data_IF_121976871200
#
_entry.id   IF_121976871200
#
_cell.length_a   1.000
_cell.length_b   1.000
_cell.length_c   1.000
_cell.angle_alpha   90.00
_cell.angle_beta   90.00
_cell.angle_gamma   90.00
#
_symmetry.space_group_name_H-M   'P 1'
#
loop_
_entity.id
_entity.type
_entity.pdbx_description
1 polymer ?
2 non-polymer ?
3 water ?
#
# COMPACT_ATOMS: atom_id res chain seq x y z
N UNK A 3 4.96 9.45 -15.12
CA UNK A 3 3.88 9.22 -14.17
C UNK A 3 4.17 10.00 -12.88
N UNK A 4 3.14 10.63 -12.32
CA UNK A 4 3.27 11.37 -11.07
C UNK A 4 2.08 11.01 -10.18
N UNK A 5 2.36 10.39 -9.04
CA UNK A 5 1.30 9.92 -8.14
C UNK A 5 0.80 11.00 -7.19
N UNK A 6 1.37 12.21 -7.22
CA UNK A 6 0.98 13.24 -6.28
C UNK A 6 -0.52 13.48 -6.32
N UNK A 7 -1.16 13.49 -5.15
CA UNK A 7 -2.57 13.79 -5.06
C UNK A 7 -3.21 13.21 -3.83
N UNK A 8 -4.50 13.49 -3.70
CA UNK A 8 -5.33 12.95 -2.63
C UNK A 8 -6.30 11.96 -3.26
N UNK A 9 -6.38 10.76 -2.70
CA UNK A 9 -7.09 9.64 -3.31
C UNK A 9 -8.03 9.00 -2.31
N UNK A 10 -9.25 8.68 -2.76
CA UNK A 10 -10.29 8.10 -1.93
C UNK A 10 -10.62 6.70 -2.40
N UNK A 11 -10.72 5.77 -1.45
CA UNK A 11 -10.88 4.37 -1.83
C UNK A 11 -12.24 4.13 -2.45
N UNK A 12 -12.25 3.43 -3.59
CA UNK A 12 -13.47 3.07 -4.31
C UNK A 12 -13.82 1.60 -4.14
N UNK A 13 -12.85 0.70 -4.32
CA UNK A 13 -13.04 -0.73 -4.14
C UNK A 13 -11.85 -1.32 -3.39
N UNK A 14 -12.11 -2.43 -2.71
CA UNK A 14 -11.10 -3.17 -1.94
C UNK A 14 -11.47 -4.65 -2.08
N UNK A 15 -10.75 -5.36 -2.95
CA UNK A 15 -11.11 -6.70 -3.37
C UNK A 15 -10.16 -7.75 -2.81
N UNK A 16 -10.74 -8.77 -2.17
CA UNK A 16 -10.00 -9.90 -1.63
C UNK A 16 -9.05 -9.49 -0.50
N UNK A 17 -9.44 -8.48 0.26
CA UNK A 17 -8.59 -8.01 1.36
C UNK A 17 -8.51 -9.04 2.48
N UNK A 18 -9.61 -9.72 2.78
CA UNK A 18 -9.62 -10.59 3.95
C UNK A 18 -8.70 -11.79 3.76
N UNK A 19 -8.65 -12.33 2.54
CA UNK A 19 -7.74 -13.44 2.27
C UNK A 19 -6.28 -12.98 2.28
N UNK A 20 -6.02 -11.77 1.80
CA UNK A 20 -4.67 -11.22 1.86
C UNK A 20 -4.20 -11.13 3.31
N UNK A 21 -5.06 -10.60 4.19
CA UNK A 21 -4.70 -10.54 5.60
C UNK A 21 -4.56 -11.94 6.19
N UNK A 22 -5.42 -12.87 5.79
CA UNK A 22 -5.30 -14.23 6.31
C UNK A 22 -3.97 -14.85 5.92
N UNK A 23 -3.49 -14.53 4.71
CA UNK A 23 -2.17 -15.01 4.28
C UNK A 23 -1.04 -14.38 5.08
N UNK A 24 -1.27 -13.23 5.70
CA UNK A 24 -0.30 -12.61 6.59
C UNK A 24 -0.45 -13.09 8.04
N UNK A 25 -1.39 -14.00 8.30
CA UNK A 25 -1.64 -14.55 9.63
C UNK A 25 -2.17 -13.49 10.59
N UNK A 26 -2.93 -12.53 10.08
CA UNK A 26 -3.62 -11.57 10.94
C UNK A 26 -4.81 -12.27 11.56
N UNK A 27 -4.96 -12.13 12.88
CA UNK A 27 -5.98 -12.87 13.61
C UNK A 27 -7.38 -12.46 13.14
N UNK A 28 -8.35 -13.35 13.39
CA UNK A 28 -9.68 -13.18 12.82
C UNK A 28 -10.29 -11.86 13.25
N UNK A 29 -10.15 -11.50 14.53
CA UNK A 29 -10.81 -10.30 15.02
C UNK A 29 -10.21 -9.05 14.40
N UNK A 30 -8.88 -8.98 14.32
CA UNK A 30 -8.24 -7.84 13.67
C UNK A 30 -8.57 -7.81 12.19
N UNK A 31 -8.58 -8.98 11.55
CA UNK A 31 -9.05 -9.02 10.18
C UNK A 31 -10.42 -8.38 10.06
N UNK A 32 -11.33 -8.60 11.04
CA UNK A 32 -12.67 -8.14 10.78
C UNK A 32 -12.71 -6.63 10.86
N UNK A 33 -11.89 -6.05 11.75
CA UNK A 33 -11.78 -4.60 11.90
C UNK A 33 -11.18 -3.97 10.65
N UNK A 34 -10.10 -4.56 10.13
CA UNK A 34 -9.40 -3.98 9.00
C UNK A 34 -10.27 -3.91 7.75
N UNK A 35 -11.13 -4.91 7.52
CA UNK A 35 -11.95 -4.91 6.31
C UNK A 35 -12.94 -3.74 6.28
N UNK A 36 -13.28 -3.19 7.45
CA UNK A 36 -14.23 -2.09 7.51
C UNK A 36 -13.59 -0.75 7.23
N UNK A 37 -12.26 -0.70 7.14
CA UNK A 37 -11.57 0.56 6.93
C UNK A 37 -11.54 0.91 5.45
N UNK A 38 -11.71 2.20 5.15
CA UNK A 38 -11.70 2.72 3.79
C UNK A 38 -10.72 3.89 3.76
N UNK A 39 -9.43 3.61 3.89
CA UNK A 39 -8.46 4.70 4.03
C UNK A 39 -8.34 5.55 2.77
N UNK A 40 -8.04 6.83 2.97
CA UNK A 40 -7.58 7.69 1.90
C UNK A 40 -6.07 7.51 1.72
N UNK A 41 -5.57 7.98 0.58
CA UNK A 41 -4.13 8.03 0.32
C UNK A 41 -3.76 9.46 -0.03
N UNK A 42 -2.78 10.01 0.69
CA UNK A 42 -2.19 11.30 0.34
C UNK A 42 -0.77 11.02 -0.09
N UNK A 43 -0.43 11.35 -1.34
CA UNK A 43 0.87 11.03 -1.91
C UNK A 43 1.54 12.32 -2.38
N UNK A 44 2.83 12.45 -2.07
CA UNK A 44 3.65 13.52 -2.62
C UNK A 44 4.85 12.85 -3.28
N UNK A 45 4.96 13.01 -4.59
CA UNK A 45 6.10 12.53 -5.36
C UNK A 45 7.03 13.71 -5.61
N UNK A 46 8.26 13.64 -5.08
CA UNK A 46 9.20 14.77 -5.01
C UNK A 46 10.54 14.26 -5.55
N UNK A 47 10.69 14.29 -6.86
CA UNK A 47 11.84 13.63 -7.47
C UNK A 47 11.73 12.13 -7.24
N UNK A 48 12.82 11.51 -6.79
CA UNK A 48 12.78 10.10 -6.40
C UNK A 48 12.36 9.91 -4.94
N UNK A 49 12.06 10.99 -4.23
CA UNK A 49 11.58 10.92 -2.85
C UNK A 49 10.06 10.78 -2.89
N UNK A 50 9.55 9.72 -2.26
CA UNK A 50 8.12 9.42 -2.28
C UNK A 50 7.60 9.34 -0.85
N UNK A 51 6.45 9.97 -0.61
CA UNK A 51 5.76 9.90 0.67
C UNK A 51 4.34 9.44 0.37
N UNK A 52 3.96 8.28 0.90
CA UNK A 52 2.63 7.74 0.77
C UNK A 52 2.03 7.67 2.16
N UNK A 53 0.96 8.41 2.39
CA UNK A 53 0.27 8.44 3.67
C UNK A 53 -1.07 7.74 3.48
N UNK A 54 -1.24 6.60 4.15
CA UNK A 54 -2.51 5.85 4.16
C UNK A 54 -3.23 6.21 5.45
N UNK A 55 -4.37 6.89 5.33
CA UNK A 55 -4.98 7.57 6.45
C UNK A 55 -6.33 6.96 6.78
N UNK A 56 -6.54 6.67 8.07
CA UNK A 56 -7.81 6.20 8.60
C UNK A 56 -7.84 6.46 10.10
N UNK A 57 -9.04 6.45 10.67
CA UNK A 57 -9.18 6.63 12.11
C UNK A 57 -8.43 5.54 12.87
N UNK A 58 -8.46 4.31 12.36
CA UNK A 58 -7.80 3.21 13.04
C UNK A 58 -6.29 3.39 13.06
N UNK A 59 -5.70 3.82 11.94
CA UNK A 59 -4.26 3.87 11.83
C UNK A 59 -3.89 4.75 10.64
N UNK A 60 -2.87 5.58 10.84
CA UNK A 60 -2.19 6.27 9.75
C UNK A 60 -0.88 5.53 9.50
N UNK A 61 -0.72 4.97 8.30
CA UNK A 61 0.50 4.28 7.93
C UNK A 61 1.27 5.14 6.94
N UNK A 62 2.49 5.51 7.30
CA UNK A 62 3.29 6.47 6.53
C UNK A 62 4.48 5.73 5.91
N UNK A 63 4.56 5.75 4.59
CA UNK A 63 5.76 5.31 3.88
C UNK A 63 6.50 6.53 3.39
N UNK A 64 7.78 6.61 3.71
CA UNK A 64 8.62 7.76 3.35
C UNK A 64 9.94 7.14 2.87
N UNK A 65 10.15 7.11 1.55
CA UNK A 65 11.28 6.37 1.02
C UNK A 65 11.83 7.03 -0.23
N UNK A 66 13.01 6.58 -0.63
CA UNK A 66 13.63 6.95 -1.89
C UNK A 66 13.50 5.78 -2.86
N UNK A 67 12.98 6.05 -4.05
CA UNK A 67 12.84 4.99 -5.04
C UNK A 67 14.21 4.41 -5.36
N UNK A 68 14.30 3.09 -5.35
CA UNK A 68 15.54 2.40 -5.62
C UNK A 68 16.42 2.11 -4.42
N UNK A 69 16.14 2.73 -3.27
CA UNK A 69 16.93 2.55 -2.06
C UNK A 69 16.19 1.59 -1.13
N UNK A 70 16.84 0.49 -0.76
CA UNK A 70 16.27 -0.41 0.23
C UNK A 70 16.14 0.29 1.58
N UNK A 71 15.07 -0.03 2.31
CA UNK A 71 14.85 0.52 3.63
C UNK A 71 14.12 -0.49 4.50
N UNK A 72 14.27 -0.33 5.81
CA UNK A 72 13.65 -1.22 6.79
C UNK A 72 12.23 -0.72 7.05
N UNK A 73 11.24 -1.54 6.70
CA UNK A 73 9.83 -1.17 6.82
C UNK A 73 9.26 -1.77 8.10
N UNK A 74 8.72 -0.92 8.96
CA UNK A 74 8.19 -1.32 10.26
C UNK A 74 6.70 -1.62 10.10
N UNK A 75 6.35 -2.90 10.07
CA UNK A 75 4.99 -3.36 9.88
C UNK A 75 4.39 -3.93 11.15
N UNK A 76 4.96 -3.62 12.31
CA UNK A 76 4.54 -4.26 13.55
C UNK A 76 3.06 -4.03 13.84
N UNK A 77 2.55 -2.86 13.50
CA UNK A 77 1.15 -2.56 13.72
C UNK A 77 0.19 -3.21 12.75
N UNK A 78 0.70 -3.94 11.77
CA UNK A 78 -0.11 -4.54 10.72
C UNK A 78 -0.15 -6.04 10.93
N UNK A 79 0.91 -6.74 10.49
CA UNK A 79 1.04 -8.18 10.71
C UNK A 79 2.16 -8.50 11.68
N UNK A 80 2.65 -7.52 12.43
CA UNK A 80 3.59 -7.75 13.52
C UNK A 80 4.93 -8.25 13.01
N UNK A 81 5.36 -7.73 11.85
CA UNK A 81 6.59 -8.14 11.21
C UNK A 81 7.36 -6.91 10.74
N UNK A 82 8.61 -7.14 10.35
CA UNK A 82 9.38 -6.12 9.65
C UNK A 82 9.90 -6.70 8.33
N UNK A 83 10.20 -5.81 7.39
CA UNK A 83 10.68 -6.21 6.08
C UNK A 83 11.77 -5.26 5.60
N UNK A 84 12.67 -5.78 4.78
CA UNK A 84 13.60 -4.95 4.02
C UNK A 84 12.97 -4.66 2.66
N UNK A 85 12.49 -3.43 2.48
CA UNK A 85 11.62 -3.11 1.37
C UNK A 85 12.36 -2.25 0.34
N UNK A 86 12.07 -2.52 -0.93
CA UNK A 86 12.60 -1.74 -2.04
C UNK A 86 11.46 -1.43 -3.00
N UNK A 87 11.25 -0.13 -3.25
CA UNK A 87 10.29 0.35 -4.23
C UNK A 87 11.08 0.88 -5.42
N UNK A 88 10.77 0.38 -6.61
CA UNK A 88 11.49 0.74 -7.83
C UNK A 88 10.50 1.04 -8.94
N UNK A 89 10.99 1.74 -9.97
CA UNK A 89 10.18 2.03 -11.14
C UNK A 89 10.24 0.86 -12.11
N UNK A 90 9.08 0.55 -12.72
CA UNK A 90 8.97 -0.53 -13.72
C UNK A 90 8.08 0.02 -14.84
N UNK A 91 8.68 0.82 -15.72
CA UNK A 91 7.89 1.55 -16.69
C UNK A 91 7.16 2.68 -15.99
N UNK A 92 5.86 2.81 -16.27
CA UNK A 92 5.02 3.77 -15.56
C UNK A 92 4.36 3.16 -14.32
N UNK A 93 4.86 2.03 -13.84
CA UNK A 93 4.35 1.38 -12.65
C UNK A 93 5.41 1.40 -11.54
N UNK A 94 4.93 1.44 -10.30
CA UNK A 94 5.79 1.42 -9.12
C UNK A 94 5.75 0.03 -8.51
N UNK A 95 6.90 -0.63 -8.45
CA UNK A 95 6.99 -2.00 -7.97
C UNK A 95 7.67 -2.03 -6.61
N UNK A 96 7.07 -2.75 -5.67
CA UNK A 96 7.59 -2.86 -4.31
C UNK A 96 7.83 -4.33 -3.97
N UNK A 97 9.04 -4.64 -3.51
CA UNK A 97 9.37 -5.96 -2.98
C UNK A 97 9.64 -5.82 -1.49
N UNK A 98 8.98 -6.64 -0.69
CA UNK A 98 9.12 -6.63 0.77
C UNK A 98 9.79 -7.94 1.17
N UNK A 99 11.12 -7.93 1.25
CA UNK A 99 11.86 -9.12 1.66
C UNK A 99 11.65 -9.39 3.14
N UNK A 100 11.22 -10.60 3.48
CA UNK A 100 11.02 -10.95 4.86
C UNK A 100 10.59 -12.39 5.05
N UNK A 101 9.89 -12.65 6.17
CA UNK A 101 9.47 -14.00 6.47
C UNK A 101 8.49 -14.54 5.43
N UNK A 102 7.60 -13.68 4.93
CA UNK A 102 6.57 -14.12 3.99
C UNK A 102 7.10 -14.07 2.56
N UNK A 103 6.82 -15.13 1.82
CA UNK A 103 7.30 -15.26 0.44
C UNK A 103 6.43 -14.45 -0.51
N UNK A 104 7.07 -13.90 -1.54
CA UNK A 104 6.35 -13.21 -2.60
C UNK A 104 5.54 -12.03 -2.12
N UNK A 105 6.04 -11.32 -1.11
CA UNK A 105 5.35 -10.18 -0.54
C UNK A 105 5.75 -8.90 -1.26
N UNK A 106 4.77 -8.10 -1.64
CA UNK A 106 5.03 -6.84 -2.30
C UNK A 106 3.74 -6.25 -2.84
N UNK A 107 3.88 -5.18 -3.61
CA UNK A 107 2.74 -4.55 -4.23
C UNK A 107 3.19 -3.81 -5.49
N UNK A 108 2.19 -3.46 -6.32
CA UNK A 108 2.39 -2.71 -7.55
C UNK A 108 1.37 -1.59 -7.59
N UNK A 109 1.83 -0.39 -7.90
CA UNK A 109 0.98 0.78 -7.98
C UNK A 109 1.10 1.42 -9.35
N UNK A 110 -0.04 1.87 -9.88
CA UNK A 110 -0.08 2.55 -11.17
C UNK A 110 -1.34 3.38 -11.28
N UNK A 111 -1.40 4.21 -12.32
CA UNK A 111 -2.50 5.14 -12.54
C UNK A 111 -3.20 4.78 -13.84
N UNK A 112 -4.53 4.84 -13.83
CA UNK A 112 -5.35 4.74 -15.04
C UNK A 112 -6.35 5.90 -14.99
N UNK A 113 -6.11 6.93 -15.78
CA UNK A 113 -7.02 8.07 -15.79
C UNK A 113 -7.01 8.76 -14.44
N UNK A 114 -8.19 8.85 -13.82
CA UNK A 114 -8.32 9.44 -12.49
C UNK A 114 -8.33 8.38 -11.39
N UNK A 115 -7.78 7.20 -11.65
CA UNK A 115 -7.81 6.08 -10.71
C UNK A 115 -6.39 5.71 -10.32
N UNK A 116 -6.17 5.51 -9.02
CA UNK A 116 -4.94 4.93 -8.50
C UNK A 116 -5.19 3.45 -8.24
N UNK A 117 -4.40 2.59 -8.88
CA UNK A 117 -4.54 1.15 -8.78
C UNK A 117 -3.43 0.56 -7.90
N UNK A 118 -3.81 -0.29 -6.96
CA UNK A 118 -2.86 -0.88 -6.03
C UNK A 118 -3.14 -2.37 -5.92
N UNK A 119 -2.18 -3.19 -6.30
CA UNK A 119 -2.27 -4.63 -6.16
C UNK A 119 -1.27 -5.08 -5.10
N UNK A 120 -1.76 -5.67 -4.03
CA UNK A 120 -0.90 -6.22 -2.98
C UNK A 120 -0.84 -7.73 -3.11
N UNK A 121 0.33 -8.31 -2.77
CA UNK A 121 0.55 -9.74 -2.95
C UNK A 121 1.34 -10.32 -1.78
N UNK A 122 1.10 -11.62 -1.51
CA UNK A 122 1.85 -12.41 -0.54
C UNK A 122 1.41 -13.87 -0.70
N UNK A 123 2.36 -14.74 -0.92
CA UNK A 123 2.20 -16.21 -1.04
C UNK A 123 0.94 -16.56 -1.91
N UNK A 124 0.91 -15.94 -3.08
CA UNK A 124 -0.03 -16.23 -4.13
C UNK A 124 -1.35 -15.51 -4.00
N UNK A 125 -1.62 -14.90 -2.85
CA UNK A 125 -2.87 -14.21 -2.62
C UNK A 125 -2.75 -12.79 -3.12
N UNK A 126 -3.75 -12.33 -3.86
CA UNK A 126 -3.74 -11.00 -4.47
C UNK A 126 -4.93 -10.20 -3.92
N UNK A 127 -4.63 -9.02 -3.39
CA UNK A 127 -5.59 -7.97 -3.08
C UNK A 127 -5.49 -6.84 -4.09
N UNK A 128 -6.65 -6.39 -4.60
CA UNK A 128 -6.69 -5.29 -5.56
C UNK A 128 -7.53 -4.15 -5.01
N UNK A 129 -6.93 -2.96 -4.95
CA UNK A 129 -7.59 -1.75 -4.50
C UNK A 129 -7.55 -0.69 -5.60
N UNK A 130 -8.61 0.11 -5.68
CA UNK A 130 -8.68 1.21 -6.63
C UNK A 130 -9.17 2.44 -5.89
N UNK A 131 -8.45 3.56 -6.05
CA UNK A 131 -8.80 4.83 -5.46
C UNK A 131 -9.13 5.84 -6.55
N UNK A 132 -9.95 6.83 -6.20
CA UNK A 132 -10.34 7.89 -7.11
C UNK A 132 -9.70 9.20 -6.65
N UNK A 133 -9.21 9.98 -7.61
CA UNK A 133 -8.59 11.25 -7.27
C UNK A 133 -9.66 12.24 -6.85
N UNK A 134 -9.44 12.92 -5.72
CA UNK A 134 -10.41 13.84 -5.14
C UNK A 134 -9.70 15.16 -4.85
N UNK A 135 -10.50 16.18 -4.59
CA UNK A 135 -9.97 17.54 -4.41
C UNK A 135 -10.36 18.19 -3.10
N UNK A 136 -11.31 17.64 -2.35
CA UNK A 136 -11.66 18.18 -1.04
C UNK A 136 -10.67 17.66 -0.02
N UNK A 137 -9.94 18.57 0.61
CA UNK A 137 -8.87 18.20 1.54
C UNK A 137 -9.29 18.52 2.96
N UNK A 138 -8.92 17.63 3.87
CA UNK A 138 -9.61 17.52 5.16
C UNK A 138 -8.84 18.27 6.26
X LIG B 1 -4.41 2.24 7.53
X LIG B 1 -3.26 1.46 7.49
X LIG B 1 -3.35 0.11 7.20
X LIG B 1 -4.60 -0.46 6.95
X LIG B 1 -5.73 0.31 6.99
X LIG B 1 -5.64 1.67 7.28
X LIG B 1 -4.72 -1.95 6.63
X LIG B 1 -4.50 -2.85 7.86
X LIG B 1 -3.74 -2.35 5.52
X LIG B 1 -4.58 -2.33 9.16
X LIG B 1 -4.11 -4.50 10.07
X LIG B 1 -4.02 -5.02 8.80
X LIG B 1 -4.21 -4.20 7.70
X LIG B 1 -4.38 -3.17 10.25
X LIG B 1 -1.89 -2.85 4.46
X LIG B 1 -0.41 -3.11 4.12
X LIG B 1 0.73 -1.22 5.05
X LIG B 1 -0.66 -0.91 3.13
X LIG B 1 -1.20 0.14 4.09
X LIG B 1 0.10 -0.20 2.03
X LIG B 1 1.26 0.32 -0.22
X LIG B 1 1.38 1.50 0.65
X LIG B 1 0.64 1.17 2.08
X LIG B 1 -4.09 -2.64 4.27
X LIG B 1 -2.39 -2.47 5.66
X LIG B 1 0.25 -1.83 3.82
X LIG B 1 -2.95 -2.95 3.58
X LIG B 1 0.46 -0.82 0.58
#
# INVERSE_FOLDING_TARGET
MPVDFTGYWKMLVNENFEEYLRALDVNVALRKIANLLKPDKEIVQDGDHMIIRTLSTFRNYIMDFQVGKEFEEDLTGIDDRKCMTTVSWDGDKLQCVQKGEKEGRGWTQWIEGDELHLEMRVEGVVCKQVFKKVQHHHHHH
ZA6 C01 C02 C03 C04 C05 C06 C07 C08 C09 C10 C11 C12 C13 C14 C15 C16 C17 C18 C19 C20 C21 C22 C23 N01 N02 N03 O01 S01
#
